data_IF_386364311139
#
_entry.id   IF_386364311139
#
_cell.length_a   1.000
_cell.length_b   1.000
_cell.length_c   1.000
_cell.angle_alpha   90.00
_cell.angle_beta   90.00
_cell.angle_gamma   90.00
#
_symmetry.space_group_name_H-M   'P 1'
#
loop_
_entity.id
_entity.type
_entity.pdbx_description
1 polymer ?
#
# COMPACT_ATOMS: atom_id res chain seq x y z
N UNK A 1 -3.49 10.34 11.73
CA UNK A 1 -2.30 10.07 11.48
C UNK A 1 -1.63 10.48 13.09
N UNK A 2 -2.00 11.04 13.90
CA UNK A 2 -1.07 11.66 15.12
C UNK A 2 -2.10 10.98 16.39
N UNK A 3 -3.62 10.84 16.01
CA UNK A 3 -3.96 9.66 17.20
C UNK A 3 -3.76 8.43 16.89
N UNK A 4 -3.45 7.81 15.46
CA UNK A 4 -3.38 6.88 15.43
C UNK A 4 -1.51 6.49 16.08
N UNK A 5 -0.77 7.34 16.06
CA UNK A 5 0.61 7.49 16.23
C UNK A 5 0.54 7.15 17.86
N UNK A 6 -0.71 7.75 18.43
CA UNK A 6 -0.47 7.96 19.98
C UNK A 6 -0.94 6.67 20.37
N UNK A 7 -2.04 6.12 19.45
CA UNK A 7 -2.85 4.53 20.10
C UNK A 7 -1.76 3.70 19.69
N UNK A 8 -0.74 3.68 18.89
CA UNK A 8 0.20 2.67 17.92
C UNK A 8 1.58 2.66 19.30
N UNK A 9 1.78 3.69 20.32
CA UNK A 9 3.05 4.00 20.70
C UNK A 9 3.58 2.96 21.39
N UNK A 10 2.45 2.18 22.39
CA UNK A 10 2.82 0.85 23.27
C UNK A 10 3.10 -0.21 22.38
N UNK A 11 2.48 -0.23 21.12
CA UNK A 11 3.06 -1.34 20.63
C UNK A 11 4.02 -1.29 19.43
N UNK A 12 4.77 0.08 19.36
CA UNK A 12 5.56 0.59 18.67
C UNK A 12 7.39 0.05 19.12
N UNK A 13 6.57 0.55 20.78
CA UNK A 13 8.10 0.27 22.28
C UNK A 13 7.86 -1.11 21.92
N UNK A 14 7.13 -2.22 22.14
CA UNK A 14 7.20 -3.10 22.21
C UNK A 14 7.92 -4.27 21.09
N UNK A 15 7.72 -3.60 19.91
CA UNK A 15 8.50 -3.57 18.57
C UNK A 15 10.00 -3.64 18.50
N UNK A 16 10.48 -2.42 19.16
CA UNK A 16 11.73 -1.74 19.65
C UNK A 16 12.45 -2.86 20.38
N UNK A 17 11.48 -2.58 21.19
CA UNK A 17 12.58 -3.30 22.73
C UNK A 17 12.96 -5.12 22.39
N UNK A 18 11.56 -5.73 21.95
CA UNK A 18 11.45 -6.96 21.68
C UNK A 18 11.98 -7.90 21.01
N UNK A 19 12.12 -6.87 19.51
CA UNK A 19 12.48 -7.46 18.58
C UNK A 19 13.55 -6.98 17.72
N UNK A 20 14.32 -7.88 17.09
CA UNK A 20 15.25 -7.86 16.35
C UNK A 20 15.57 -6.53 15.37
N UNK A 21 15.89 -5.33 15.05
CA UNK A 21 15.35 -4.70 13.77
C UNK A 21 16.07 -4.90 12.71
N UNK A 22 15.13 -5.69 11.92
CA UNK A 22 15.13 -5.44 10.27
C UNK A 22 14.69 -5.00 9.14
N UNK A 23 15.73 -4.74 8.01
CA UNK A 23 15.58 -3.64 7.48
C UNK A 23 13.89 -3.48 7.05
N UNK A 24 13.12 -4.33 6.72
CA UNK A 24 11.58 -3.68 7.01
C UNK A 24 10.39 -3.35 8.19
N UNK A 25 11.12 -3.37 9.00
CA UNK A 25 11.03 -2.37 10.30
C UNK A 25 11.88 -1.22 10.21
N UNK A 26 12.66 -0.84 9.83
CA UNK A 26 13.48 0.62 9.77
C UNK A 26 12.21 1.27 8.39
N UNK A 27 11.66 0.44 7.21
CA UNK A 27 11.15 0.76 6.03
C UNK A 27 9.62 1.64 6.91
N UNK A 28 9.33 0.46 7.87
CA UNK A 28 7.71 1.08 8.13
C UNK A 28 7.90 2.14 9.16
N UNK A 29 9.11 2.41 10.00
CA UNK A 29 9.64 4.08 10.87
C UNK A 29 9.47 5.18 10.29
N UNK A 30 10.12 4.66 8.12
CA UNK A 30 10.40 6.19 7.78
C UNK A 30 8.92 6.18 6.88
N UNK A 31 8.29 4.94 6.96
CA UNK A 31 6.54 5.31 6.03
C UNK A 31 5.80 6.52 7.18
N UNK A 32 6.14 6.05 8.67
CA UNK A 32 5.43 6.69 9.53
C UNK A 32 5.32 8.00 9.25
N UNK A 33 7.25 8.18 9.84
CA UNK A 33 7.28 9.68 10.07
C UNK A 33 7.15 10.27 8.82
N UNK A 34 7.60 9.95 7.56
CA UNK A 34 7.33 10.40 5.95
C UNK A 34 5.67 11.28 5.93
N UNK A 35 4.69 9.82 6.20
CA UNK A 35 3.45 10.52 6.16
C UNK A 35 3.09 11.68 7.12
N UNK A 36 3.53 11.47 8.52
CA UNK A 36 3.18 12.79 9.54
C UNK A 36 3.94 13.93 8.57
N UNK A 37 5.16 13.82 8.45
CA UNK A 37 5.58 15.37 7.93
C UNK A 37 5.10 15.71 6.82
N UNK A 38 4.68 14.89 5.64
CA UNK A 38 3.88 15.55 4.21
C UNK A 38 2.39 15.85 4.64
N UNK A 39 1.55 14.94 5.64
CA UNK A 39 0.24 15.45 6.20
C UNK A 39 0.31 17.20 6.58
N UNK A 40 1.57 17.11 7.37
CA UNK A 40 1.53 18.94 8.70
C UNK A 40 2.37 19.77 7.35
N UNK A 41 2.87 19.36 6.45
CA UNK A 41 3.88 20.30 6.08
C UNK A 41 2.48 20.60 4.37
N UNK A 42 1.76 19.45 3.66
CA UNK A 42 0.71 19.77 3.16
C UNK A 42 -0.24 20.90 3.76
N UNK A 43 -0.64 20.64 5.00
CA UNK A 43 -1.34 21.50 5.56
C UNK A 43 -1.01 23.02 5.48
N UNK A 44 0.10 23.02 5.79
CA UNK A 44 0.70 24.37 6.22
C UNK A 44 0.58 25.17 4.42
N UNK A 45 0.76 24.03 3.29
CA UNK A 45 0.96 24.28 2.54
C UNK A 45 -0.41 24.90 2.09
N UNK A 46 -1.38 24.13 1.81
CA UNK A 46 -2.98 24.88 1.93
C UNK A 46 -3.32 26.05 2.41
N UNK A 47 -2.50 25.55 3.81
CA UNK A 47 -3.42 26.87 4.68
C UNK A 47 -2.55 28.31 4.88
N UNK A 48 -1.70 28.30 3.70
CA UNK A 48 -0.93 28.97 3.70
C UNK A 48 -0.02 29.51 5.25
N UNK A 49 0.15 28.88 5.63
CA UNK A 49 0.72 29.17 7.30
C UNK A 49 2.43 29.79 7.04
N UNK A 50 2.99 30.43 7.97
CA UNK A 50 4.22 30.77 7.55
C UNK A 50 4.91 30.06 6.49
N UNK A 51 4.77 30.30 4.97
CA UNK A 51 5.32 30.03 3.67
C UNK A 51 5.71 30.98 3.59
N UNK A 52 7.03 31.82 2.95
CA UNK A 52 7.17 33.33 2.79
C UNK A 52 7.57 32.36 1.24
N UNK A 53 7.79 31.38 0.90
CA UNK A 53 7.97 30.69 -0.77
C UNK A 53 7.51 29.39 -0.82
N UNK A 54 6.40 29.99 -1.76
CA UNK A 54 5.76 28.47 -2.05
C UNK A 54 6.65 27.34 -3.10
N UNK A 55 7.59 27.46 -3.53
CA UNK A 55 8.30 26.82 -4.00
C UNK A 55 9.16 25.85 -3.18
N UNK A 56 9.48 26.68 -2.28
CA UNK A 56 10.19 25.62 -0.96
C UNK A 56 9.10 24.84 -0.36
N UNK A 57 8.13 25.36 0.23
CA UNK A 57 6.87 24.73 0.50
C UNK A 57 6.55 23.47 -0.38
N UNK A 58 6.28 23.83 -1.42
CA UNK A 58 5.78 22.77 -2.80
C UNK A 58 6.97 21.28 -2.43
N UNK A 59 8.18 21.91 -2.32
CA UNK A 59 9.31 20.90 -2.69
C UNK A 59 8.95 19.75 -1.37
N UNK A 60 9.27 20.23 -0.40
CA UNK A 60 8.99 19.50 0.22
C UNK A 60 7.66 18.48 0.62
N UNK A 61 6.62 19.07 0.31
CA UNK A 61 5.25 18.04 -0.38
C UNK A 61 5.55 17.18 -1.16
N UNK A 62 6.45 17.79 -1.88
CA UNK A 62 6.54 16.32 -2.73
C UNK A 62 7.68 15.50 -2.92
N UNK A 63 8.37 15.84 -2.31
CA UNK A 63 9.49 15.33 -1.36
C UNK A 63 9.17 14.10 -0.36
N UNK A 64 8.22 14.66 0.86
CA UNK A 64 7.75 13.24 1.84
C UNK A 64 6.51 12.80 0.91
N UNK A 65 5.41 12.89 0.28
CA UNK A 65 5.29 12.67 -1.05
C UNK A 65 5.59 11.11 -1.21
N UNK A 66 7.24 11.75 -1.86
CA UNK A 66 7.53 10.30 -2.92
C UNK A 66 8.53 9.28 -1.58
N UNK A 67 8.95 9.94 -0.48
CA UNK A 67 9.62 8.99 0.46
C UNK A 67 8.44 8.20 1.11
N UNK A 68 7.35 8.89 1.34
CA UNK A 68 6.17 7.94 2.13
C UNK A 68 5.37 7.05 0.84
N UNK A 69 5.35 7.36 -0.29
CA UNK A 69 4.64 6.49 -1.44
C UNK A 69 5.81 5.48 -1.43
N UNK A 70 6.87 5.32 -1.62
CA UNK A 70 7.92 4.85 -1.89
C UNK A 70 8.25 3.82 -0.11
N UNK A 71 8.08 3.92 0.54
CA UNK A 71 8.33 3.25 1.69
C UNK A 71 6.93 2.16 1.67
N UNK A 72 5.62 2.64 1.50
CA UNK A 72 4.68 2.19 1.33
C UNK A 72 4.61 1.03 0.57
N UNK A 73 4.61 1.26 -0.98
CA UNK A 73 4.83 0.71 -2.06
C UNK A 73 6.11 -0.68 -1.28
N UNK A 74 7.20 -0.27 -1.20
CA UNK A 74 8.25 -1.21 -0.77
C UNK A 74 7.42 -1.93 0.77
N UNK A 75 7.05 -1.83 1.27
CA UNK A 75 6.01 -2.36 2.45
C UNK A 75 5.69 -4.23 1.83
N UNK A 76 4.43 -3.35 0.81
CA UNK A 76 4.06 -4.38 -0.07
C UNK A 76 4.54 -5.27 -0.89
N UNK A 77 5.66 -4.89 -1.13
CA UNK A 77 6.35 -5.44 -2.34
C UNK A 77 7.11 -6.68 -1.64
N UNK A 78 7.52 -6.24 -0.21
CA UNK A 78 7.93 -6.91 0.52
C UNK A 78 7.27 -7.76 1.40
N UNK A 79 5.92 -7.78 1.56
CA UNK A 79 4.96 -8.92 1.82
C UNK A 79 4.45 -9.99 0.39
N UNK A 80 4.15 -9.31 -0.77
CA UNK A 80 3.98 -10.09 -1.84
C UNK A 80 5.17 -10.97 -2.35
N UNK A 81 6.45 -10.50 -2.03
CA UNK A 81 7.67 -11.38 -2.12
C UNK A 81 7.63 -12.71 -1.41
N UNK A 82 7.17 -12.16 0.09
CA UNK A 82 7.00 -13.60 1.49
C UNK A 82 6.18 -14.52 0.74
N UNK A 83 4.79 -14.12 0.35
CA UNK A 83 4.07 -14.75 -0.37
C UNK A 83 4.63 -15.39 -1.47
N UNK A 84 4.83 -14.81 -2.49
CA UNK A 84 5.65 -15.31 -3.31
C UNK A 84 7.06 -16.23 -3.88
N UNK A 85 6.85 -16.53 -2.36
CA UNK A 85 8.46 -17.35 -2.14
C UNK A 85 9.22 -18.62 -2.87
N UNK A 86 7.76 -19.05 -3.82
CA UNK A 86 8.38 -20.54 -4.64
C UNK A 86 8.00 -20.10 -5.60
N UNK A 87 7.92 -18.64 -6.55
CA UNK A 87 7.63 -18.24 -7.59
C UNK A 87 8.53 -16.78 -8.12
N UNK A 88 9.95 -17.22 -8.30
CA UNK A 88 10.91 -16.45 -8.49
C UNK A 88 10.79 -15.48 -9.72
N UNK A 89 9.61 -15.57 -10.64
CA UNK A 89 9.64 -15.45 -11.90
C UNK A 89 8.53 -13.91 -11.42
N UNK A 90 7.45 -14.32 -10.41
CA UNK A 90 6.47 -13.11 -9.88
C UNK A 90 7.25 -12.23 -9.23
N UNK A 91 8.35 -12.71 -8.60
CA UNK A 91 9.10 -11.56 -7.36
C UNK A 91 9.71 -11.03 -8.25
N UNK A 92 10.40 -11.28 -9.43
CA UNK A 92 11.01 -10.29 -10.14
C UNK A 92 10.15 -9.33 -11.03
N UNK A 93 8.87 -9.69 -11.39
CA UNK A 93 7.91 -8.71 -11.94
C UNK A 93 7.54 -7.91 -11.37
N UNK A 94 6.92 -8.45 -9.69
CA UNK A 94 6.83 -7.05 -9.09
C UNK A 94 7.98 -6.59 -8.26
N UNK A 95 9.14 -6.70 -8.55
CA UNK A 95 10.01 -6.03 -8.34
C UNK A 95 10.08 -4.84 -9.55
N UNK A 96 10.26 -5.63 -10.57
CA UNK A 96 10.21 -3.78 -11.77
C UNK A 96 9.10 -3.21 -11.26
N UNK A 97 7.93 -3.66 -11.18
CA UNK A 97 6.55 -2.82 -11.48
C UNK A 97 7.08 -1.46 -9.99
N UNK A 98 7.33 -2.49 -8.98
CA UNK A 98 8.55 -1.19 -7.36
C UNK A 98 9.29 -0.45 -8.51
N UNK A 99 10.11 -1.12 -9.01
CA UNK A 99 11.03 0.14 -10.03
C UNK A 99 10.45 0.96 -10.68
N UNK A 100 9.15 0.99 -10.97
CA UNK A 100 8.80 1.72 -12.12
C UNK A 100 8.01 3.08 -11.28
N UNK A 101 7.09 2.64 -9.81
CA UNK A 101 6.69 3.35 -8.70
C UNK A 101 7.80 4.10 -8.51
N UNK A 102 9.49 4.15 -7.97
CA UNK A 102 10.33 4.58 -7.31
C UNK A 102 10.76 5.50 -8.63
N UNK A 103 10.99 5.23 -9.90
CA UNK A 103 11.31 6.01 -10.90
C UNK A 103 9.88 7.23 -11.34
N UNK A 104 9.16 6.74 -11.07
CA UNK A 104 7.89 7.82 -11.47
C UNK A 104 7.63 8.93 -10.28
N UNK A 105 8.30 8.34 -9.10
CA UNK A 105 8.38 9.17 -8.07
C UNK A 105 9.57 10.61 -8.12
N UNK A 106 10.27 9.47 -8.24
CA UNK A 106 11.45 10.37 -8.39
C UNK A 106 11.76 11.65 -9.44
N UNK A 107 11.04 11.19 -10.61
CA UNK A 107 10.55 11.86 -11.91
C UNK A 107 10.07 13.09 -11.78
N UNK A 108 9.14 12.59 -10.82
CA UNK A 108 7.93 13.74 -10.05
C UNK A 108 8.78 15.03 -8.86
N UNK A 109 9.76 14.93 -8.64
CA UNK A 109 10.37 15.46 -7.48
C UNK A 109 11.28 16.10 -8.62
N UNK A 110 12.54 15.43 -9.78
CA UNK A 110 13.36 16.48 -10.30
C UNK A 110 12.71 17.21 -11.02
N UNK A 111 11.33 16.67 -11.73
CA UNK A 111 10.74 17.83 -13.00
C UNK A 111 9.29 18.25 -11.99
N UNK A 112 9.79 18.94 -10.70
CA UNK A 112 8.74 19.79 -9.71
C UNK A 112 8.60 21.22 -10.51
N UNK A 113 7.60 21.49 -11.33
CA UNK A 113 7.50 22.43 -12.41
C UNK A 113 7.77 24.14 -11.07
N UNK A 114 8.55 24.85 -11.56
CA UNK A 114 8.53 26.11 -11.07
C UNK A 114 7.18 26.24 -11.40
N UNK A 115 6.61 26.64 -10.04
CA UNK A 115 5.31 26.94 -9.39
C UNK A 115 5.34 27.96 -9.66
N UNK A 116 4.63 29.00 -10.62
CA UNK A 116 3.99 30.65 -10.48
C UNK A 116 3.09 30.48 -9.67
N UNK A 117 3.21 29.98 -8.44
CA UNK A 117 2.32 29.87 -7.22
C UNK A 117 2.39 31.58 -7.00
N UNK A 118 1.40 32.59 -7.41
CA UNK A 118 1.39 33.47 -7.06
C UNK A 118 0.57 33.60 -5.43
N UNK A 119 0.89 34.28 -4.49
CA UNK A 119 0.51 34.34 -3.10
C UNK A 119 -0.99 35.22 -3.38
N UNK A 120 -1.90 34.64 -3.44
CA UNK A 120 -3.13 34.90 -3.21
C UNK A 120 -3.77 35.34 -1.82
N UNK A 121 -4.06 37.04 -2.07
CA UNK A 121 -4.27 37.37 -0.31
C UNK A 121 -5.66 36.99 0.53
N UNK A 122 -5.58 36.00 1.42
CA UNK A 122 -4.65 36.06 2.65
C UNK A 122 -3.44 34.89 1.68
N UNK A 123 -2.39 35.31 2.35
CA UNK A 123 -1.63 34.30 1.88
C UNK A 123 -1.16 32.56 1.65
N UNK A 124 -1.79 32.66 0.55
CA UNK A 124 -2.32 31.25 0.26
C UNK A 124 -1.81 30.96 -1.04
N UNK A 125 -0.79 29.73 -0.72
CA UNK A 125 -0.47 29.18 -2.68
C UNK A 125 -1.31 28.49 -3.21
N UNK A 126 -1.32 29.28 -4.38
CA UNK A 126 -2.74 28.34 -5.49
C UNK A 126 -1.87 27.60 -6.55
N UNK A 127 -2.56 26.86 -6.62
CA UNK A 127 -2.28 26.14 -8.03
C UNK A 127 -3.07 26.35 -9.15
N UNK A 128 -2.86 25.99 -10.18
CA UNK A 128 -3.87 26.31 -11.37
C UNK A 128 -3.99 24.81 -11.84
N UNK A 129 -2.97 23.66 -11.89
CA UNK A 129 -3.06 22.65 -12.31
C UNK A 129 -2.21 21.77 -12.10
N UNK A 130 -2.53 20.47 -11.78
CA UNK A 130 -1.69 19.13 -11.72
C UNK A 130 -0.89 18.96 -12.55
N UNK A 131 0.48 18.61 -12.40
CA UNK A 131 1.54 18.32 -13.20
C UNK A 131 1.39 16.86 -13.89
N UNK A 132 1.79 17.20 -15.47
CA UNK A 132 1.99 15.30 -15.84
C UNK A 132 2.40 14.50 -15.22
N UNK A 133 3.65 14.62 -14.76
CA UNK A 133 4.56 14.10 -13.86
C UNK A 133 3.45 13.48 -12.41
N UNK A 134 3.47 14.10 -12.14
CA UNK A 134 2.51 14.25 -10.62
C UNK A 134 1.21 12.83 -11.25
N UNK A 135 0.54 13.23 -12.14
CA UNK A 135 -0.48 12.01 -12.45
C UNK A 135 -0.08 10.92 -13.15
N UNK A 136 1.48 10.91 -13.41
CA UNK A 136 1.68 9.43 -14.06
C UNK A 136 2.45 8.90 -12.75
N UNK A 137 2.88 9.55 -11.97
CA UNK A 137 3.44 8.78 -10.49
C UNK A 137 2.51 8.09 -9.84
N UNK A 138 1.15 8.60 -9.48
CA UNK A 138 -0.10 8.31 -8.98
C UNK A 138 -0.54 6.96 -9.53
N UNK A 139 -0.57 6.88 -10.82
CA UNK A 139 -1.18 6.10 -12.06
C UNK A 139 -0.17 4.75 -12.23
N UNK A 140 1.14 5.10 -12.03
CA UNK A 140 1.96 3.96 -11.77
C UNK A 140 2.07 3.28 -10.28
N UNK A 141 1.78 3.91 -10.03
CA UNK A 141 1.21 3.84 -8.12
C UNK A 141 -0.10 2.76 -8.13
N UNK A 142 -1.14 3.29 -8.65
CA UNK A 142 -2.40 2.85 -8.74
C UNK A 142 -2.27 1.31 -9.29
N UNK A 143 -1.25 0.93 -10.55
CA UNK A 143 -1.39 -0.13 -11.57
C UNK A 143 -0.52 -1.10 -10.84
N UNK A 144 0.50 -0.48 -9.72
CA UNK A 144 1.24 -1.67 -8.63
C UNK A 144 0.45 -2.27 -7.55
N UNK A 145 -0.13 -1.03 -6.74
CA UNK A 145 -1.44 -1.79 -6.03
C UNK A 145 -2.22 -2.69 -6.36
N UNK A 146 -3.08 -2.21 -7.95
CA UNK A 146 -3.56 -3.43 -8.29
C UNK A 146 -2.91 -4.38 -8.56
N UNK A 147 -1.80 -4.73 -9.51
CA UNK A 147 -1.10 -5.86 -9.40
C UNK A 147 -1.51 -7.26 -8.25
N UNK A 148 -0.52 -6.16 -7.63
CA UNK A 148 -0.41 -6.92 -5.64
C UNK A 148 -1.16 -7.33 -5.53
N UNK A 149 -2.58 -6.66 -5.14
CA UNK A 149 -3.91 -6.98 -4.91
C UNK A 149 -4.18 -8.29 -5.58
N UNK A 150 -4.35 -8.52 -7.05
CA UNK A 150 -4.49 -9.38 -7.45
C UNK A 150 -3.90 -10.73 -7.44
N UNK A 151 -2.74 -10.22 -7.61
CA UNK A 151 -1.83 -11.50 -7.39
C UNK A 151 -2.13 -12.55 -6.11
N UNK A 152 -1.79 -11.41 -5.08
CA UNK A 152 -2.30 -11.99 -3.63
C UNK A 152 -3.65 -12.80 -3.82
N UNK A 153 -4.58 -11.85 -3.79
CA UNK A 153 -5.55 -12.61 -3.84
C UNK A 153 -6.10 -13.75 -4.81
N UNK A 154 -5.41 -13.76 -6.22
CA UNK A 154 -5.11 -15.35 -6.71
C UNK A 154 -4.66 -16.33 -6.08
N UNK A 155 -3.25 -16.14 -5.15
CA UNK A 155 -2.42 -16.75 -4.91
C UNK A 155 -3.55 -17.58 -3.62
N UNK A 156 -3.96 -16.57 -3.18
CA UNK A 156 -4.76 -17.42 -1.69
C UNK A 156 -6.01 -17.92 -2.30
N UNK A 157 -6.88 -17.81 -3.15
CA UNK A 157 -7.67 -18.08 -4.06
C UNK A 157 -7.31 -19.90 -4.34
N UNK A 158 -6.14 -20.17 -5.01
CA UNK A 158 -5.37 -21.25 -5.42
C UNK A 158 -5.40 -22.46 -3.99
N UNK A 159 -4.73 -21.30 -3.18
CA UNK A 159 -4.46 -21.71 -1.80
C UNK A 159 -5.71 -22.80 -0.78
N UNK A 160 -7.18 -22.37 -1.20
CA UNK A 160 -8.31 -22.67 -0.47
C UNK A 160 -8.61 -23.66 -1.54
N UNK A 161 -8.20 -23.42 -3.20
CA UNK A 161 -9.00 -24.19 -3.90
C UNK A 161 -8.20 -25.86 -4.21
N UNK A 162 -7.48 -25.54 -3.54
CA UNK A 162 -6.00 -27.10 -3.51
C UNK A 162 -6.31 -27.66 -2.20
N UNK A 163 -7.61 -27.25 -1.12
CA UNK A 163 -7.88 -27.73 0.31
C UNK A 163 -9.28 -28.76 0.09
N UNK A 164 -10.07 -28.43 -1.50
CA UNK A 164 -11.68 -28.77 -1.35
C UNK A 164 -11.53 -28.73 -3.22
N UNK A 165 -11.62 -29.93 -3.36
CA UNK A 165 -12.09 -31.18 -4.57
C UNK A 165 -12.44 -30.23 -6.17
N UNK A 166 -13.22 -31.19 -7.10
CA UNK A 166 -12.66 -31.05 -8.38
C UNK A 166 -13.26 -30.30 -9.07
N UNK A 167 -12.83 -29.17 -10.08
CA UNK A 167 -13.30 -27.73 -10.88
C UNK A 167 -14.56 -26.89 -11.16
N UNK A 168 -15.37 -27.95 -11.94
CA UNK A 168 -16.17 -27.86 -12.63
C UNK A 168 -17.63 -27.67 -11.68
N UNK A 169 -17.74 -27.90 -11.07
CA UNK A 169 -18.83 -27.75 -9.62
C UNK A 169 -19.15 -26.34 -9.12
N UNK A 170 -18.23 -25.36 -9.00
CA UNK A 170 -18.26 -24.67 -8.20
C UNK A 170 -17.60 -23.25 -8.83
N UNK A 171 -18.05 -23.26 -10.08
CA UNK A 171 -18.70 -21.60 -10.60
C UNK A 171 -19.49 -21.51 -10.61
N UNK A 172 -20.88 -22.66 -10.59
CA UNK A 172 -22.04 -22.56 -10.26
C UNK A 172 -21.95 -22.30 -8.60
N UNK A 173 -21.56 -22.23 -7.83
CA UNK A 173 -21.75 -22.70 -6.61
C UNK A 173 -21.11 -20.92 -6.21
N UNK A 174 -20.11 -20.34 -7.42
CA UNK A 174 -19.63 -19.12 -6.46
C UNK A 174 -21.33 -18.15 -6.81
N UNK A 175 -22.12 -18.12 -7.59
CA UNK A 175 -23.30 -17.41 -7.90
C UNK A 175 -24.55 -17.89 -6.38
N UNK A 176 -23.98 -18.39 -5.74
CA UNK A 176 -25.00 -19.48 -4.78
C UNK A 176 -24.86 -18.71 -3.48
N UNK A 177 -23.67 -18.10 -3.05
CA UNK A 177 -23.56 -17.08 -2.15
C UNK A 177 -22.93 -17.31 -0.73
N UNK A 178 -22.99 -18.97 -0.50
CA UNK A 178 -22.52 -19.41 0.23
C UNK A 178 -21.07 -20.06 1.19
N UNK A 179 -20.11 -20.11 -0.35
CA UNK A 179 -18.57 -19.96 0.23
C UNK A 179 -18.06 -18.65 0.31
N UNK A 180 -19.18 -17.60 0.04
CA UNK A 180 -18.24 -15.92 -0.30
C UNK A 180 -18.32 -15.54 1.53
N UNK A 181 -18.67 -15.93 2.03
CA UNK A 181 -18.58 -15.94 4.02
C UNK A 181 -17.27 -15.93 4.25
N UNK A 182 -17.16 -17.33 4.10
CA UNK A 182 -15.37 -18.18 4.28
C UNK A 182 -14.66 -17.18 3.48
N UNK A 183 -14.29 -16.94 2.22
CA UNK A 183 -13.27 -16.40 1.73
C UNK A 183 -13.10 -15.11 2.12
N UNK A 184 -14.45 -14.40 2.70
CA UNK A 184 -14.31 -12.77 2.88
C UNK A 184 -13.69 -12.83 3.91
N UNK A 185 -14.20 -14.00 5.18
CA UNK A 185 -13.90 -14.14 6.47
C UNK A 185 -11.83 -14.35 6.51
N UNK A 186 -11.52 -15.22 5.65
CA UNK A 186 -10.63 -15.36 5.80
C UNK A 186 -9.54 -14.03 5.49
N UNK A 187 -10.17 -13.06 4.07
CA UNK A 187 -9.70 -11.88 3.47
C UNK A 187 -9.38 -11.18 4.11
N UNK A 188 -10.42 -10.82 5.30
CA UNK A 188 -10.15 -10.25 6.40
C UNK A 188 -9.17 -10.73 7.41
N UNK A 189 -9.09 -11.50 7.74
CA UNK A 189 -8.06 -12.48 8.74
C UNK A 189 -6.28 -12.37 8.35
N UNK A 190 -6.26 -12.55 6.83
CA UNK A 190 -5.09 -12.32 6.28
C UNK A 190 -4.81 -11.01 5.61
N UNK A 191 -5.84 -9.74 6.38
CA UNK A 191 -5.03 -8.45 5.94
C UNK A 191 -5.08 -8.30 4.32
N UNK A 192 -5.74 -9.26 3.69
CA UNK A 192 -5.98 -8.85 2.42
C UNK A 192 -7.12 -7.30 2.28
N UNK A 193 -8.20 -7.49 2.81
CA UNK A 193 -8.93 -5.94 2.71
C UNK A 193 -8.29 -4.94 2.95
N UNK A 194 -7.02 -4.87 3.25
CA UNK A 194 -5.83 -3.78 3.34
C UNK A 194 -5.66 -3.33 1.51
N UNK A 195 -5.02 -4.24 0.76
CA UNK A 195 -4.76 -4.20 -0.59
C UNK A 195 -6.28 -3.95 -1.34
N UNK A 196 -7.75 -4.15 -0.95
CA UNK A 196 -8.85 -3.68 -1.44
C UNK A 196 -8.95 -2.38 -0.82
N UNK A 197 -8.76 -2.03 0.27
CA UNK A 197 -8.91 -0.18 0.73
C UNK A 197 -7.95 0.24 -0.18
N UNK A 198 -7.14 -0.05 -0.38
CA UNK A 198 -5.85 0.65 -0.97
C UNK A 198 -6.17 1.21 -2.55
N UNK A 199 -6.69 -0.21 -3.31
CA UNK A 199 -6.87 -0.39 -4.70
C UNK A 199 -8.13 0.83 -4.62
N UNK A 200 -9.26 0.91 -3.88
CA UNK A 200 -10.39 1.83 -4.24
C UNK A 200 -10.61 2.98 -3.93
N UNK A 201 -9.25 2.89 -2.91
CA UNK A 201 -9.25 4.73 -2.52
C UNK A 201 -7.61 5.06 -3.53
N UNK A 202 -7.26 4.28 -4.05
CA UNK A 202 -6.36 5.13 -5.16
C UNK A 202 -7.14 4.79 -6.37
N UNK A 203 -8.24 4.11 -6.81
CA UNK A 203 -8.38 4.09 -7.91
C UNK A 203 -10.08 5.83 -7.72
N UNK A 204 -10.43 5.71 -6.85
CA UNK A 204 -11.18 7.20 -6.39
C UNK A 204 -9.98 8.34 -6.85
N UNK A 205 -9.05 8.41 -5.85
CA UNK A 205 -7.96 9.38 -6.07
C UNK A 205 -7.65 9.86 -7.83
N UNK A 206 -7.46 8.73 -8.24
CA UNK A 206 -7.07 9.06 -10.00
C UNK A 206 -8.33 9.41 -10.97
N UNK A 207 -9.18 8.71 -10.45
CA UNK A 207 -10.98 9.04 -11.37
C UNK A 207 -11.16 10.98 -10.51
N UNK A 208 -10.66 11.14 -9.23
CA UNK A 208 -10.94 12.74 -9.04
C UNK A 208 -9.58 13.46 -9.86
N UNK A 209 -8.70 12.69 -9.78
CA UNK A 209 -8.13 13.53 -10.17
C UNK A 209 -7.89 14.00 -12.26
N UNK A 210 -8.28 12.86 -12.90
CA UNK A 210 -8.77 13.08 -14.38
C UNK A 210 -9.56 13.69 -14.51
N UNK A 211 -11.23 13.65 -13.97
CA UNK A 211 -12.01 14.77 -14.12
C UNK A 211 -11.77 15.92 -14.23
N UNK A 212 -11.92 16.84 -15.51
CA UNK A 212 -11.73 18.16 -15.64
C UNK A 212 -12.98 18.84 -15.25
N UNK A 213 -13.98 18.88 -14.87
CA UNK A 213 -15.40 19.53 -14.58
C UNK A 213 -14.64 19.51 -13.11
N UNK A 214 -14.37 19.08 -11.74
CA UNK A 214 -13.52 19.82 -10.44
C UNK A 214 -13.19 20.58 -10.88
N UNK A 215 -13.67 21.53 -9.36
CA UNK A 215 -12.08 22.09 -9.31
C UNK A 215 -11.10 21.47 -8.68
N UNK A 216 -10.14 22.41 -9.10
CA UNK A 216 -8.75 22.28 -8.62
C UNK A 216 -8.56 21.59 -7.02
N UNK A 217 -9.57 22.56 -6.14
CA UNK A 217 -9.30 21.88 -5.18
C UNK A 217 -10.11 20.54 -4.10
N UNK A 218 -10.94 20.38 -5.27
CA UNK A 218 -11.93 18.56 -4.82
C UNK A 218 -10.98 18.14 -4.94
N UNK A 219 -9.85 18.21 -6.50
CA UNK A 219 -9.25 17.86 -7.30
C UNK A 219 -7.91 16.59 -6.12
N UNK A 220 -7.34 17.74 -5.85
CA UNK A 220 -6.59 17.44 -4.83
C UNK A 220 -6.48 16.86 -3.13
N UNK A 221 -7.83 17.68 -2.73
CA UNK A 221 -8.24 16.83 -1.52
C UNK A 221 -8.04 15.61 -0.84
N UNK A 222 -8.19 14.73 -2.37
CA UNK A 222 -8.90 13.36 -1.30
C UNK A 222 -7.12 12.51 -1.84
N UNK A 223 -6.26 13.20 -2.16
CA UNK A 223 -4.72 12.76 -2.30
C UNK A 223 -4.22 12.53 -0.91
N UNK A 224 -4.13 13.19 -0.22
CA UNK A 224 -3.69 13.12 1.44
C UNK A 224 -4.28 12.61 2.06
N UNK A 225 -5.89 12.05 1.42
CA UNK A 225 -6.92 11.29 2.72
C UNK A 225 -6.47 9.88 2.06
N UNK A 226 -6.25 9.56 1.11
CA UNK A 226 -5.89 8.34 0.18
C UNK A 226 -4.33 7.73 0.95
N UNK A 227 -3.28 8.97 0.58
CA UNK A 227 -2.16 8.93 1.43
C UNK A 227 -1.89 8.13 3.28
N UNK A 228 -2.68 8.91 3.73
CA UNK A 228 -3.05 8.54 4.93
C UNK A 228 -3.47 7.50 5.35
N UNK A 229 -4.58 7.35 4.96
CA UNK A 229 -5.50 5.68 5.24
C UNK A 229 -4.64 4.94 4.30
N UNK A 230 -3.98 4.84 3.35
CA UNK A 230 -3.08 3.60 3.29
C UNK A 230 -1.61 3.30 4.01
N UNK A 231 -1.35 4.36 4.20
CA UNK A 231 -0.02 4.21 5.53
C UNK A 231 -0.43 4.10 6.79
N UNK A 232 -1.57 4.02 7.14
CA UNK A 232 -2.33 3.79 8.87
C UNK A 232 -2.54 2.36 8.36
N UNK A 233 -3.12 1.82 7.33
CA UNK A 233 -3.48 0.40 7.35
C UNK A 233 -2.09 -0.66 6.93
N UNK A 234 -1.28 0.17 6.48
CA UNK A 234 0.18 -0.53 5.94
C UNK A 234 0.79 -0.80 7.15
N UNK A 235 1.10 -0.02 7.92
CA UNK A 235 1.36 0.01 9.28
C UNK A 235 0.53 -0.58 10.03
N UNK A 236 -0.31 -0.93 10.25
CA UNK A 236 -1.34 -1.20 11.20
C UNK A 236 -0.99 -2.73 10.92
N UNK A 237 -0.92 -3.52 9.60
CA UNK A 237 -0.96 -4.96 9.17
C UNK A 237 0.40 -5.07 9.38
N UNK A 238 1.42 -4.12 9.19
CA UNK A 238 3.28 -5.04 9.59
C UNK A 238 2.87 -5.21 10.68
N UNK A 239 2.71 -4.29 11.76
CA UNK A 239 2.91 -4.27 12.97
C UNK A 239 2.06 -5.85 13.66
N UNK A 240 0.96 -5.92 13.11
CA UNK A 240 -0.19 -6.70 13.76
C UNK A 240 0.52 -8.16 13.11
N UNK A 241 1.44 -8.22 12.00
CA UNK A 241 1.90 -9.76 11.37
C UNK A 241 2.82 -9.54 12.43
N UNK A 242 4.14 -8.43 12.52
CA UNK A 242 5.28 -8.38 13.46
C UNK A 242 4.81 -9.21 14.80
N UNK A 243 3.92 -8.97 15.23
CA UNK A 243 3.84 -8.86 16.96
C UNK A 243 2.89 -10.42 16.90
N UNK A 244 2.58 -11.16 15.96
CA UNK A 244 2.08 -12.60 15.95
C UNK A 244 0.70 -12.20 15.74
N UNK A 245 -0.17 -11.08 15.95
CA UNK A 245 -1.62 -10.96 15.99
C UNK A 245 -2.47 -11.15 14.80
N UNK A 246 -1.84 -10.83 13.92
CA UNK A 246 -2.20 -11.90 12.51
C UNK A 246 -1.19 -12.55 11.83
N UNK A 247 -2.11 -13.91 12.24
CA UNK A 247 -1.13 -14.84 11.08
C UNK A 247 -0.94 -14.56 10.03
N UNK A 248 0.16 -14.41 9.22
CA UNK A 248 0.23 -14.35 7.89
C UNK A 248 0.33 -15.95 7.51
N UNK A 249 -0.61 -15.72 6.48
CA UNK A 249 -0.95 -17.20 6.39
C UNK A 249 0.05 -18.09 6.39
N UNK A 250 -0.35 -19.36 7.26
CA UNK A 250 0.27 -20.22 7.48
C UNK A 250 0.67 -21.02 5.64
N UNK A 251 1.04 -20.27 5.09
CA UNK A 251 1.52 -20.75 3.47
C UNK A 251 2.89 -21.49 3.40
N UNK A 252 3.73 -21.28 4.51
CA UNK A 252 5.00 -21.60 4.81
C UNK A 252 4.93 -23.10 5.27
N UNK A 253 4.00 -22.81 6.56
CA UNK A 253 3.80 -24.32 7.29
C UNK A 253 3.14 -25.54 6.91
N UNK A 254 1.34 -24.54 5.70
CA UNK A 254 0.67 -25.55 5.33
C UNK A 254 1.71 -26.29 3.99
N UNK A 255 2.46 -25.89 3.48
CA UNK A 255 3.14 -26.26 2.00
C UNK A 255 4.06 -27.28 2.71
N UNK A 256 4.81 -26.76 3.61
CA UNK A 256 5.76 -27.94 4.09
C UNK A 256 5.00 -29.05 5.11
N UNK A 257 4.05 -28.68 5.62
CA UNK A 257 3.25 -30.15 6.17
C UNK A 257 2.84 -30.94 4.88
N UNK A 258 2.31 -29.94 3.50
CA UNK A 258 1.71 -30.87 2.91
C UNK A 258 2.52 -31.70 1.93
N UNK A 259 4.23 -31.21 1.94
CA UNK A 259 4.94 -31.82 1.22
C UNK A 259 5.84 -33.07 2.02
N UNK A 260 5.25 -32.86 3.52
CA UNK A 260 5.90 -34.19 4.40
C UNK A 260 4.84 -34.93 4.64
N UNK A 261 3.72 -34.67 4.66
CA UNK A 261 2.18 -35.62 4.20
C UNK A 261 2.49 -36.27 2.57
N UNK A 262 2.94 -35.12 1.63
CA UNK A 262 3.10 -36.30 0.06
C UNK A 262 4.17 -36.98 0.45
N UNK A 263 5.25 -36.63 1.15
CA UNK A 263 6.86 -37.81 1.42
C UNK A 263 6.16 -38.97 2.29
N UNK A 264 5.18 -38.80 3.11
CA UNK A 264 5.33 -39.72 3.99
C UNK A 264 4.11 -40.80 2.99
N UNK A 265 3.23 -40.38 2.23
CA UNK A 265 2.04 -41.69 1.88
C UNK A 265 3.40 -41.99 0.33
N UNK A 266 4.07 -41.60 0.23
CA UNK A 266 4.25 -42.30 -1.23
C UNK A 266 5.41 -43.88 -0.71
N UNK A 267 5.65 -44.11 0.60
CA UNK A 267 6.43 -45.30 0.92
C UNK A 267 5.82 -46.54 1.39
N UNK A 268 4.64 -46.45 1.33
CA UNK A 268 3.90 -48.07 1.46
C UNK A 268 2.60 -47.81 0.48
N UNK A 269 2.62 -48.59 -1.07
CA UNK A 269 2.15 -49.24 -1.48
C UNK A 269 2.82 -50.31 -2.58
N UNK A 270 3.37 -51.53 -2.30
CA UNK A 270 3.82 -52.82 -3.34
C UNK A 270 5.04 -51.95 -4.07
#
# INVERSE_FOLDING_TARGET
MIYDMLNSLEDEFELILKHKIKPPTVVYFVARLSCLCYGSVNTAYVLGLNINDCHFGYFFVVAFFAIETNSVALLFFLRARAIFYDVPRMQKFLACLWALVFGGSILNFFFVPSSDGSLVEPKACTRDNIGFYSTVSLGTLLVFDTVVYVAISYRLFQVFRSQDGPVLQRTCIFLDGATLPTFSRSLFRDGQLYYLVSLLTGSTTIVLVVIPSLQLQYRVIFIPLHITFTNIIACWVFRNVKLGRIRESEIPALIVESRMSFKQGEQECL
#
